data_IF_099644697760
#
_entry.id   IF_099644697760
#
_cell.length_a   1.000
_cell.length_b   1.000
_cell.length_c   1.000
_cell.angle_alpha   90.00
_cell.angle_beta   90.00
_cell.angle_gamma   90.00
#
_symmetry.space_group_name_H-M   'P 1'
#
loop_
_entity.id
_entity.type
_entity.pdbx_description
1 polymer ?
#
# COMPACT_ATOMS: atom_id res chain seq x y z
N UNK A 1 -25.49 -18.14 -4.37
CA UNK A 1 -25.21 -17.03 -5.33
C UNK A 1 -23.81 -16.80 -4.47
N UNK A 2 -22.90 -16.44 -5.33
CA UNK A 2 -21.45 -15.89 -4.24
C UNK A 2 -21.66 -14.36 -4.17
N UNK A 3 -21.81 -13.84 -2.89
CA UNK A 3 -21.99 -12.61 -2.56
C UNK A 3 -20.23 -12.19 -2.65
N UNK A 4 -20.51 -11.35 -3.63
CA UNK A 4 -19.11 -10.38 -4.10
C UNK A 4 -19.06 -9.48 -3.10
N UNK A 5 -17.96 -9.52 -1.88
CA UNK A 5 -18.00 -8.45 -0.95
C UNK A 5 -17.16 -7.50 -1.95
N UNK A 6 -17.31 -6.18 -2.03
CA UNK A 6 -16.54 -5.93 -2.78
C UNK A 6 -15.73 -5.19 -1.52
N UNK A 7 -14.56 -5.22 -1.00
CA UNK A 7 -13.50 -4.37 -0.30
C UNK A 7 -13.71 -3.24 -0.67
N UNK A 8 -13.98 -2.49 0.07
CA UNK A 8 -13.94 -0.95 0.50
C UNK A 8 -11.91 -0.42 0.89
N UNK A 9 -11.83 0.44 -0.11
CA UNK A 9 -10.14 0.68 0.06
C UNK A 9 -10.02 2.37 0.76
N UNK A 10 -11.11 2.85 -0.51
CA UNK A 10 -10.98 4.02 -0.65
C UNK A 10 -10.76 4.57 1.34
N UNK A 11 -10.10 5.95 1.81
CA UNK A 11 -10.11 6.88 2.76
C UNK A 11 -11.42 6.79 3.46
N UNK A 12 -12.13 7.55 2.11
CA UNK A 12 -13.56 7.89 2.51
C UNK A 12 -14.75 7.10 3.00
N UNK A 13 -14.52 5.71 2.90
CA UNK A 13 -15.10 4.96 3.13
C UNK A 13 -14.51 3.90 4.09
N UNK A 14 -13.38 4.45 4.43
CA UNK A 14 -12.77 3.26 5.76
C UNK A 14 -12.54 4.32 7.20
N UNK A 15 -12.50 3.96 7.96
CA UNK A 15 -11.79 3.84 9.40
C UNK A 15 -10.60 3.86 9.50
N UNK A 16 -9.58 4.68 10.25
CA UNK A 16 -8.28 4.43 10.45
C UNK A 16 -8.23 3.07 11.14
N UNK A 17 -8.63 2.14 12.11
CA UNK A 17 -9.02 1.35 12.46
C UNK A 17 -9.32 0.05 11.14
N UNK A 18 -9.87 0.34 10.43
CA UNK A 18 -10.20 -0.27 9.42
C UNK A 18 -9.30 -0.38 8.28
N UNK A 19 -8.36 0.48 8.12
CA UNK A 19 -6.99 0.56 7.57
C UNK A 19 -5.95 0.11 7.94
N UNK A 20 -6.21 0.11 9.41
CA UNK A 20 -4.76 -0.70 10.11
C UNK A 20 -4.69 -2.11 9.60
N UNK A 21 -6.13 -2.32 9.82
CA UNK A 21 -6.71 -4.26 9.64
C UNK A 21 -5.95 -4.70 8.32
N UNK A 22 -6.69 -3.63 7.13
CA UNK A 22 -6.35 -3.40 5.88
C UNK A 22 -4.81 -3.87 5.60
N UNK A 23 -4.09 -3.20 6.25
CA UNK A 23 -2.65 -3.06 5.80
C UNK A 23 -2.05 -4.26 6.75
N UNK A 24 -2.43 -4.41 8.21
CA UNK A 24 -1.81 -6.47 8.46
C UNK A 24 -2.30 -7.40 7.78
N UNK A 25 -3.24 -7.38 7.02
CA UNK A 25 -3.89 -8.41 6.10
C UNK A 25 -2.75 -8.70 5.17
N UNK A 26 -2.38 -7.54 4.52
CA UNK A 26 -1.71 -7.49 3.43
C UNK A 26 -0.05 -7.40 3.71
N UNK A 27 0.20 -7.16 4.84
CA UNK A 27 1.77 -6.89 5.30
C UNK A 27 1.47 -8.54 5.60
N UNK A 28 0.61 -9.41 6.18
CA UNK A 28 0.84 -10.69 6.97
C UNK A 28 1.12 -11.75 5.66
N UNK A 29 0.38 -11.22 3.95
CA UNK A 29 0.28 -11.71 3.05
C UNK A 29 1.71 -11.40 2.15
N UNK A 30 2.26 -10.64 2.31
CA UNK A 30 3.45 -9.69 1.71
C UNK A 30 4.56 -10.28 2.33
N UNK A 31 4.99 -10.67 3.46
CA UNK A 31 5.81 -11.69 4.15
C UNK A 31 6.03 -12.85 4.31
N UNK A 32 4.91 -13.66 3.70
CA UNK A 32 4.68 -15.56 3.87
C UNK A 32 5.98 -16.07 3.57
N UNK A 33 6.44 -15.15 2.32
CA UNK A 33 7.35 -15.60 1.33
C UNK A 33 8.65 -15.14 0.90
N UNK A 34 8.55 -13.71 1.49
CA UNK A 34 9.84 -12.75 1.09
C UNK A 34 9.99 -11.94 2.50
N UNK A 35 10.84 -11.27 2.04
CA UNK A 35 11.70 -10.10 3.38
C UNK A 35 10.55 -9.53 3.18
N UNK A 36 10.77 -8.37 4.69
CA UNK A 36 9.69 -7.72 5.59
C UNK A 36 10.10 -6.34 4.42
N UNK A 37 9.01 -5.17 3.60
CA UNK A 37 9.14 -4.57 3.12
C UNK A 37 10.06 -3.62 3.66
N UNK A 38 10.45 -2.99 2.73
CA UNK A 38 11.55 -1.79 3.29
C UNK A 38 10.61 -0.50 3.84
N UNK A 39 11.78 0.50 4.86
CA UNK A 39 11.27 1.26 5.52
C UNK A 39 10.36 2.62 4.70
N UNK A 40 10.95 2.62 3.54
CA UNK A 40 10.41 3.72 2.34
C UNK A 40 8.67 3.21 2.27
N UNK A 41 8.47 1.81 1.73
CA UNK A 41 7.12 1.33 1.39
C UNK A 41 6.04 1.01 3.14
N UNK A 42 6.99 1.08 4.01
CA UNK A 42 6.15 1.15 4.96
C UNK A 42 5.76 2.73 5.53
N UNK A 43 6.60 3.84 5.35
CA UNK A 43 5.98 5.01 5.43
C UNK A 43 5.17 5.31 4.67
N UNK A 44 4.90 5.07 3.37
CA UNK A 44 3.95 5.37 2.89
C UNK A 44 2.51 4.54 2.65
N UNK A 45 2.75 3.38 3.22
CA UNK A 45 1.42 2.57 3.81
C UNK A 45 1.21 3.28 4.98
N UNK A 46 1.61 3.64 6.07
CA UNK A 46 1.50 4.55 7.23
C UNK A 46 0.74 6.02 6.71
N UNK A 47 0.72 6.80 6.18
CA UNK A 47 0.22 7.89 5.30
C UNK A 47 -0.84 7.19 4.85
N UNK A 48 -1.88 5.84 4.11
CA UNK A 48 -2.92 5.78 4.38
C UNK A 48 -3.57 5.53 5.55
N UNK A 49 -3.29 4.59 6.21
CA UNK A 49 -3.52 4.31 7.63
C UNK A 49 -3.90 5.71 8.52
N UNK A 50 -3.32 6.77 8.34
CA UNK A 50 -3.28 8.54 8.54
C UNK A 50 -4.39 8.67 8.15
N UNK A 51 -4.94 8.29 6.78
CA UNK A 51 -5.50 8.64 5.96
C UNK A 51 -5.30 10.28 4.99
N UNK A 52 -3.94 10.17 5.30
CA UNK A 52 -3.09 11.35 4.06
C UNK A 52 -3.45 11.44 3.00
N UNK A 53 -3.49 9.94 2.45
CA UNK A 53 -3.30 9.39 0.57
C UNK A 53 -3.41 8.26 0.63
N UNK A 54 -4.00 8.33 -0.37
CA UNK A 54 -5.06 7.12 -1.03
C UNK A 54 -4.42 6.30 -1.47
N UNK A 55 -4.35 4.83 -1.61
CA UNK A 55 -3.59 3.89 -2.35
C UNK A 55 -3.30 4.24 -3.60
N UNK A 56 -4.24 4.69 -4.56
CA UNK A 56 -3.77 5.19 -5.50
C UNK A 56 -2.98 6.49 -5.62
N UNK A 57 -2.94 7.13 -4.70
CA UNK A 57 -1.68 7.85 -4.42
C UNK A 57 -0.53 7.06 -4.13
N UNK A 58 -0.24 6.74 -3.55
CA UNK A 58 0.93 5.78 -3.22
C UNK A 58 1.55 5.13 -4.30
N UNK A 59 0.26 4.18 -4.82
CA UNK A 59 0.67 3.47 -6.53
C UNK A 59 1.70 4.47 -7.56
N UNK A 60 0.93 5.39 -7.63
CA UNK A 60 1.04 6.16 -8.51
C UNK A 60 3.04 6.55 -8.34
N UNK A 61 3.28 7.32 -6.75
CA UNK A 61 4.52 7.97 -6.44
C UNK A 61 5.37 6.79 -6.23
N UNK A 62 4.96 5.20 -6.18
CA UNK A 62 5.70 4.20 -6.04
C UNK A 62 6.32 3.58 -7.66
N UNK A 63 5.63 3.77 -8.48
CA UNK A 63 6.01 3.61 -9.79
C UNK A 63 7.01 5.06 -10.15
N UNK A 64 6.82 6.31 -10.35
CA UNK A 64 7.15 7.11 -10.58
C UNK A 64 9.11 6.66 -9.72
N UNK A 65 8.98 6.66 -8.53
CA UNK A 65 10.41 6.22 -8.01
C UNK A 65 10.90 5.25 -8.59
N UNK A 66 10.53 3.93 -8.64
CA UNK A 66 11.16 2.80 -9.72
C UNK A 66 11.42 3.29 -10.88
N UNK A 67 10.83 3.96 -11.90
CA UNK A 67 10.72 4.45 -13.06
C UNK A 67 12.29 5.42 -13.05
N UNK A 68 12.27 6.25 -11.76
CA UNK A 68 13.95 7.25 -11.42
C UNK A 68 14.86 6.36 -11.60
N UNK A 69 14.47 5.19 -10.63
CA UNK A 69 15.89 4.47 -10.20
C UNK A 69 16.35 3.22 -11.13
N UNK A 70 15.30 3.29 -12.26
CA UNK A 70 15.97 2.33 -13.78
C UNK A 70 16.56 3.22 -14.27
N UNK A 71 16.09 4.61 -14.67
CA UNK A 71 17.34 5.31 -15.39
C UNK A 71 18.59 5.85 -14.70
N UNK A 72 18.85 5.39 -13.58
CA UNK A 72 20.05 5.48 -13.28
C UNK A 72 21.04 4.10 -12.93
N UNK A 73 20.61 3.39 -13.07
CA UNK A 73 20.55 2.00 -13.72
C UNK A 73 21.68 1.42 -14.93
N UNK A 74 21.13 1.97 -15.85
CA UNK A 74 21.08 1.92 -17.24
C UNK A 74 22.25 2.95 -17.89
N UNK A 75 23.14 3.37 -17.02
CA UNK A 75 24.35 3.97 -17.20
C UNK A 75 25.45 3.67 -15.92
#
# INVERSE_FOLDING_TARGET
MAYTIEKKYSIKETTKVGREKIVNDALAIATLDADAPTERTMNLVQEYIDGKKEISEILKETIAYYQEQAKHCNN
#
